data_IF_075567895360
#
_entry.id   IF_075567895360
#
_cell.length_a   1.000
_cell.length_b   1.000
_cell.length_c   1.000
_cell.angle_alpha   90.00
_cell.angle_beta   90.00
_cell.angle_gamma   90.00
#
_symmetry.space_group_name_H-M   'P 1'
#
loop_
_entity.id
_entity.type
_entity.pdbx_description
1 polymer ?
#
# COMPACT_ATOMS: atom_id res chain seq x y z
N UNK A 1 13.80 -17.79 -4.55
CA UNK A 1 14.02 -16.00 -4.37
C UNK A 1 13.09 -15.88 -3.87
N UNK A 2 12.88 -15.59 -2.12
CA UNK A 2 11.65 -14.59 -2.02
C UNK A 2 11.66 -13.78 -2.20
N UNK A 3 10.18 -13.05 -2.70
CA UNK A 3 10.08 -11.78 -2.94
C UNK A 3 10.37 -10.74 -1.61
N UNK A 4 10.35 -9.65 -1.65
CA UNK A 4 10.80 -9.26 -0.68
C UNK A 4 8.86 -8.80 0.01
N UNK A 5 8.73 -9.54 1.28
CA UNK A 5 7.45 -8.93 1.68
C UNK A 5 7.01 -7.20 1.68
N UNK A 6 5.75 -7.32 1.11
CA UNK A 6 5.60 -5.47 1.19
C UNK A 6 5.49 -5.20 2.47
N UNK A 7 6.08 -3.92 2.55
CA UNK A 7 6.19 -3.32 4.29
C UNK A 7 5.03 -2.67 4.09
N UNK A 8 4.72 -2.90 5.67
CA UNK A 8 3.90 -2.44 6.42
C UNK A 8 3.36 -0.86 6.17
N UNK A 9 2.10 -0.25 6.22
CA UNK A 9 2.03 0.96 6.76
C UNK A 9 3.07 1.73 7.41
N UNK A 10 3.20 1.40 8.21
CA UNK A 10 4.20 1.96 9.75
C UNK A 10 5.36 1.66 9.20
N UNK A 11 5.83 0.60 8.82
CA UNK A 11 7.28 0.57 8.22
C UNK A 11 7.46 1.66 7.34
N UNK A 12 6.65 1.45 6.20
CA UNK A 12 6.97 2.62 4.86
C UNK A 12 6.56 3.71 5.77
N UNK A 13 5.96 4.12 6.25
CA UNK A 13 5.96 5.60 7.08
C UNK A 13 7.36 5.94 8.03
N UNK A 14 7.70 5.37 8.54
CA UNK A 14 8.78 5.61 9.56
C UNK A 14 10.10 5.24 8.71
N UNK A 15 9.93 4.56 7.23
CA UNK A 15 10.87 4.86 6.43
C UNK A 15 10.78 6.42 6.11
N UNK A 16 9.84 6.46 5.37
CA UNK A 16 9.67 8.36 4.71
C UNK A 16 9.98 9.45 5.35
N UNK A 17 9.63 9.25 7.18
CA UNK A 17 9.67 10.06 7.89
C UNK A 17 11.24 10.38 8.14
N UNK A 18 11.64 9.21 8.01
CA UNK A 18 13.55 9.41 8.21
C UNK A 18 14.35 10.13 7.15
N UNK A 19 13.58 9.80 6.17
CA UNK A 19 14.12 10.14 4.61
C UNK A 19 13.60 11.96 4.74
N UNK A 20 12.45 12.27 5.09
CA UNK A 20 12.20 13.75 5.19
C UNK A 20 13.33 14.40 6.14
N UNK A 21 13.74 13.88 6.99
CA UNK A 21 14.43 14.63 8.29
C UNK A 21 15.66 14.36 7.85
N UNK A 22 16.22 13.57 6.91
CA UNK A 22 18.07 13.66 6.38
C UNK A 22 18.14 14.72 5.32
N UNK A 23 17.10 15.22 4.79
CA UNK A 23 16.94 16.11 3.18
C UNK A 23 16.79 17.28 4.19
N UNK A 24 15.65 17.73 4.94
CA UNK A 24 15.63 18.79 5.92
C UNK A 24 16.78 19.04 6.74
N UNK A 25 17.61 18.47 7.11
CA UNK A 25 18.99 18.26 7.65
C UNK A 25 19.79 19.43 6.77
N UNK A 26 19.96 18.96 5.92
CA UNK A 26 20.27 20.32 4.27
C UNK A 26 21.37 19.88 4.33
N UNK A 27 22.59 18.74 4.76
CA UNK A 27 23.77 17.80 4.56
C UNK A 27 23.53 17.07 3.08
N UNK A 28 23.20 16.59 2.86
CA UNK A 28 22.55 16.18 1.61
C UNK A 28 23.30 16.29 0.26
N UNK A 29 24.37 15.74 -0.12
CA UNK A 29 25.38 16.18 -1.52
C UNK A 29 23.82 15.98 -2.57
N UNK A 30 24.23 16.76 -3.50
CA UNK A 30 22.96 16.62 -4.59
C UNK A 30 23.05 14.94 -5.01
N UNK A 31 24.41 14.22 -5.29
CA UNK A 31 24.23 12.84 -5.80
C UNK A 31 23.57 11.86 -4.44
N UNK A 32 23.50 12.04 -2.98
CA UNK A 32 22.53 11.75 -2.10
C UNK A 32 21.34 11.66 -2.50
N UNK A 33 20.89 13.14 -2.62
CA UNK A 33 19.60 13.30 -2.37
C UNK A 33 18.49 12.25 -3.73
N UNK A 34 19.21 12.60 -5.20
CA UNK A 34 18.35 11.25 -5.79
C UNK A 34 18.19 9.85 -5.31
N UNK A 35 19.03 9.38 -4.93
CA UNK A 35 18.61 8.03 -4.27
C UNK A 35 17.42 8.43 -3.10
N UNK A 36 17.77 9.26 -2.35
CA UNK A 36 16.32 9.49 -1.39
C UNK A 36 15.27 9.60 -1.92
N UNK A 37 15.09 10.49 -2.76
CA UNK A 37 13.89 10.49 -3.31
C UNK A 37 13.14 9.73 -3.87
N UNK A 38 14.21 8.67 -4.59
CA UNK A 38 13.78 7.39 -4.97
C UNK A 38 13.32 6.62 -4.30
N UNK A 39 13.99 6.63 -2.74
CA UNK A 39 13.33 5.69 -1.73
C UNK A 39 12.64 6.32 -1.03
N UNK A 40 12.11 7.63 -1.18
CA UNK A 40 11.14 8.10 -0.05
C UNK A 40 9.76 7.93 -1.36
N UNK A 41 10.08 8.19 -3.04
CA UNK A 41 8.94 7.56 -3.67
C UNK A 41 8.48 6.39 -3.49
N UNK A 42 9.46 5.46 -3.64
CA UNK A 42 8.93 3.87 -3.08
C UNK A 42 8.09 3.73 -1.36
N UNK A 43 8.17 4.36 -0.57
CA UNK A 43 7.82 4.43 0.34
C UNK A 43 6.65 5.40 0.76
N UNK A 44 6.30 6.05 0.29
CA UNK A 44 5.46 6.67 -0.27
C UNK A 44 3.76 6.07 -1.06
N UNK A 45 4.68 5.37 -2.23
CA UNK A 45 3.64 4.20 -2.87
C UNK A 45 2.80 3.51 -2.51
N UNK A 46 3.81 2.61 -1.37
CA UNK A 46 3.54 1.19 -0.27
C UNK A 46 2.09 2.23 0.82
N UNK A 47 2.52 3.93 1.39
CA UNK A 47 1.84 4.14 2.26
C UNK A 47 0.33 4.01 1.57
N UNK A 48 0.61 4.85 0.10
CA UNK A 48 -0.57 5.29 -0.25
C UNK A 48 -1.21 4.07 -1.11
N UNK A 49 -0.91 2.75 -1.17
CA UNK A 49 -1.31 1.53 -1.51
C UNK A 49 -1.98 1.25 -0.27
N UNK A 50 -1.68 1.02 0.73
CA UNK A 50 -2.27 0.72 2.17
C UNK A 50 -3.98 1.59 2.40
N UNK A 51 -3.19 3.04 2.12
CA UNK A 51 -4.43 4.19 2.45
C UNK A 51 -5.61 3.92 1.30
N UNK A 52 -4.99 3.59 -0.18
CA UNK A 52 -6.20 3.39 -1.09
C UNK A 52 -7.07 2.29 -0.63
N UNK A 53 -6.63 1.12 -0.29
CA UNK A 53 -7.56 -0.67 0.10
C UNK A 53 -8.39 0.03 1.47
N UNK A 54 -7.91 0.88 2.13
CA UNK A 54 -8.51 1.63 3.82
C UNK A 54 -10.00 2.06 2.95
N UNK A 55 -9.73 3.29 2.31
CA UNK A 55 -10.69 3.63 1.59
C UNK A 55 -11.43 3.26 0.81
N UNK A 56 -11.04 1.55 -0.09
CA UNK A 56 -11.79 1.04 -1.08
C UNK A 56 -12.97 0.11 0.09
N UNK A 57 -12.59 0.01 1.47
CA UNK A 57 -12.97 -0.85 2.48
C UNK A 57 -14.06 0.16 3.18
N UNK A 58 -13.89 1.40 3.39
CA UNK A 58 -14.74 2.23 3.64
C UNK A 58 -15.65 3.06 2.79
N UNK A 59 -15.47 2.90 1.40
CA UNK A 59 -16.26 3.30 0.65
C UNK A 59 -17.48 1.93 0.11
N UNK A 60 -17.70 1.45 0.88
CA UNK A 60 -18.27 -0.23 0.67
C UNK A 60 -18.07 -1.29 -0.62
N UNK A 61 -16.82 -1.34 -0.63
CA UNK A 61 -15.89 -2.44 -1.97
C UNK A 61 -16.04 -3.85 -0.97
N UNK A 62 -16.45 -3.55 0.43
CA UNK A 62 -16.83 -4.93 0.77
C UNK A 62 -18.09 -5.85 0.56
N UNK A 63 -18.47 -6.18 -0.71
CA UNK A 63 -19.65 -7.06 -0.58
C UNK A 63 -19.76 -7.33 -2.55
N UNK A 64 -18.93 -7.42 -3.28
CA UNK A 64 -19.03 -8.46 -4.16
C UNK A 64 -18.27 -9.71 -4.29
N UNK A 65 -18.52 -10.43 -3.45
CA UNK A 65 -18.40 -12.09 -3.88
C UNK A 65 -19.36 -12.65 -2.85
N UNK A 66 -20.41 -12.94 -2.78
CA UNK A 66 -21.33 -14.16 -2.81
C UNK A 66 -22.32 -14.43 -3.05
N UNK A 67 -22.57 -14.22 -4.01
CA UNK A 67 -24.03 -14.56 -4.75
C UNK A 67 -23.48 -16.25 -5.35
N UNK A 68 -23.98 -17.20 -3.96
CA UNK A 68 -23.94 -18.66 -4.31
C UNK A 68 -25.61 -18.51 -5.01
N UNK A 69 -25.33 -18.63 -6.56
CA UNK A 69 -26.02 -19.62 -7.24
C UNK A 69 -26.12 -20.72 -6.72
N UNK A 70 -26.52 -21.23 -5.52
CA UNK A 70 -27.35 -22.54 -5.54
C UNK A 70 -28.37 -22.26 -6.64
N UNK A 71 -28.48 -23.37 -7.68
CA UNK A 71 -29.72 -24.00 -8.60
C UNK A 71 -30.50 -23.96 -7.45
N UNK A 72 -31.56 -23.86 -7.14
CA UNK A 72 -32.92 -24.14 -6.39
C UNK A 72 -33.05 -25.55 -7.07
N UNK A 73 -33.31 -26.70 -6.42
CA UNK A 73 -34.05 -27.93 -7.08
C UNK A 73 -35.50 -28.06 -7.50
N UNK A 74 -35.71 -27.90 -8.97
CA UNK A 74 -37.02 -28.63 -9.09
C UNK A 74 -37.29 -29.63 -9.28
N UNK A 75 -37.59 -30.65 -8.37
CA UNK A 75 -37.98 -31.79 -8.13
C UNK A 75 -39.09 -31.58 -8.18
N UNK A 76 -39.71 -31.90 -9.27
CA UNK A 76 -41.32 -32.28 -9.99
C UNK A 76 -41.79 -32.71 -11.19
N UNK A 77 -42.24 -34.30 -10.91
CA UNK A 77 -42.92 -35.15 -11.75
C UNK A 77 -42.22 -35.58 -13.04
#
# INVERSE_FOLDING_TARGET
>A
MTLPEAATYREAYARLTRIAAELEGGEADLDRVLPLLEEARAAYAQCRTRIEAVRAVLAGDWGAEEEDDEPESDDDA
#
